data_IF_191197099183
#
_entry.id   IF_191197099183
#
_cell.length_a   1.000
_cell.length_b   1.000
_cell.length_c   1.000
_cell.angle_alpha   90.00
_cell.angle_beta   90.00
_cell.angle_gamma   90.00
#
_symmetry.space_group_name_H-M   'P 1'
#
loop_
_entity.id
_entity.type
_entity.pdbx_description
1 polymer ?
#
# COMPACT_ATOMS: atom_id res chain seq x y z
N UNK A 1 28.43 1.32 -2.64
CA UNK A 1 28.15 2.39 -3.41
C UNK A 1 27.24 3.75 -2.25
N UNK A 2 27.15 4.51 -2.53
CA UNK A 2 26.10 5.85 -1.52
C UNK A 2 24.67 5.05 -1.70
N UNK A 3 23.59 5.31 -0.83
CA UNK A 3 22.40 4.65 -1.19
C UNK A 3 21.09 6.16 -2.04
N UNK A 4 21.50 6.07 -3.06
CA UNK A 4 20.75 7.00 -4.12
C UNK A 4 19.59 7.20 -3.59
N UNK A 5 19.26 8.84 -2.96
CA UNK A 5 17.43 8.89 -2.57
C UNK A 5 16.56 8.85 -3.79
N UNK A 6 15.43 8.15 -3.83
CA UNK A 6 14.49 8.11 -4.60
C UNK A 6 13.31 9.31 -4.25
N UNK A 7 12.55 9.44 -5.55
CA UNK A 7 11.71 10.77 -5.82
C UNK A 7 10.60 10.09 -6.76
N UNK A 8 9.39 9.49 -5.87
CA UNK A 8 8.26 9.45 -6.80
C UNK A 8 7.32 10.86 -7.66
N UNK A 9 7.43 10.17 -9.19
CA UNK A 9 6.99 11.03 -10.20
C UNK A 9 5.88 10.74 -10.37
N UNK A 10 4.29 10.68 -10.78
CA UNK A 10 3.82 10.53 -11.48
C UNK A 10 4.00 10.39 -12.92
N UNK A 11 3.55 9.25 -13.68
CA UNK A 11 4.10 8.57 -14.99
C UNK A 11 3.61 9.68 -15.96
N UNK A 12 2.18 10.59 -15.57
CA UNK A 12 1.96 11.66 -16.73
C UNK A 12 2.70 12.99 -16.71
N UNK A 13 3.13 13.00 -15.57
CA UNK A 13 4.25 14.28 -15.44
C UNK A 13 5.61 13.89 -15.75
N UNK A 14 6.04 12.50 -15.91
CA UNK A 14 7.54 12.12 -16.48
C UNK A 14 6.95 12.02 -17.85
N UNK A 15 5.91 11.87 -18.32
CA UNK A 15 5.74 12.27 -20.00
C UNK A 15 5.86 13.26 -20.45
N UNK A 16 5.59 14.45 -19.94
CA UNK A 16 5.89 15.55 -19.92
C UNK A 16 7.10 16.19 -20.35
N UNK A 17 8.31 15.52 -19.68
CA UNK A 17 9.64 16.09 -20.37
C UNK A 17 9.70 16.70 -21.43
N UNK A 18 10.56 17.43 -22.27
CA UNK A 18 10.66 17.78 -23.02
C UNK A 18 12.11 17.36 -23.93
N UNK A 19 12.34 17.43 -24.92
CA UNK A 19 13.26 17.23 -25.99
C UNK A 19 14.76 16.74 -25.67
N UNK A 20 15.12 17.55 -24.04
CA UNK A 20 15.91 17.27 -23.17
C UNK A 20 15.78 16.36 -22.51
N UNK A 21 15.00 16.05 -22.35
CA UNK A 21 14.40 15.14 -21.22
C UNK A 21 14.29 15.51 -19.82
N UNK A 22 13.64 16.71 -19.77
CA UNK A 22 13.58 17.62 -18.47
C UNK A 22 12.21 17.83 -18.26
N UNK A 23 12.11 17.39 -17.00
CA UNK A 23 10.92 17.88 -16.47
C UNK A 23 11.15 19.18 -14.98
N UNK A 24 9.78 19.67 -14.90
CA UNK A 24 9.72 20.57 -13.35
C UNK A 24 9.12 19.83 -12.34
N UNK A 25 10.18 20.23 -11.22
CA UNK A 25 9.49 19.88 -9.99
C UNK A 25 8.73 20.78 -9.64
N UNK A 26 7.95 20.30 -8.73
CA UNK A 26 6.65 20.67 -7.96
C UNK A 26 7.91 21.66 -6.62
N UNK A 27 7.02 22.45 -6.05
CA UNK A 27 7.68 23.32 -5.05
C UNK A 27 7.81 22.61 -4.01
N UNK A 28 7.08 21.52 -3.36
CA UNK A 28 7.28 20.49 -2.06
C UNK A 28 8.73 19.66 -2.36
N UNK A 29 8.78 18.88 -3.43
CA UNK A 29 9.27 18.19 -4.46
C UNK A 29 11.11 19.01 -4.45
N UNK A 30 11.02 20.22 -4.91
CA UNK A 30 12.09 21.23 -5.14
C UNK A 30 12.89 21.59 -3.71
N UNK A 31 12.02 21.80 -2.39
CA UNK A 31 12.13 21.84 -1.60
C UNK A 31 12.81 20.74 -0.31
N UNK A 32 12.00 19.56 -1.01
CA UNK A 32 12.76 18.22 -0.43
C UNK A 32 14.21 17.73 -0.92
N UNK A 33 14.60 17.92 -1.98
CA UNK A 33 15.60 17.40 -2.32
C UNK A 33 16.59 18.48 -2.24
N UNK A 34 16.24 19.95 -2.05
CA UNK A 34 17.42 21.17 -1.28
C UNK A 34 17.44 21.50 0.10
N UNK A 35 16.77 21.24 0.68
CA UNK A 35 16.33 21.80 1.60
C UNK A 35 17.05 20.57 3.22
N UNK A 36 15.80 19.54 2.72
CA UNK A 36 16.15 18.13 3.76
C UNK A 36 17.03 17.23 3.09
N UNK A 37 17.15 17.26 1.91
CA UNK A 37 18.04 15.76 1.59
C UNK A 37 19.28 16.82 1.42
N UNK A 38 19.75 18.30 1.18
CA UNK A 38 20.71 19.02 0.44
C UNK A 38 21.22 18.62 -0.26
N UNK A 39 20.94 18.49 -1.19
CA UNK A 39 21.20 17.98 -2.44
C UNK A 39 21.60 19.11 -3.75
N UNK A 40 22.88 19.33 -3.95
CA UNK A 40 23.35 20.18 -5.01
C UNK A 40 22.96 20.65 -6.58
N UNK A 41 23.28 21.45 -7.42
CA UNK A 41 23.65 20.87 -8.71
C UNK A 41 24.15 19.74 -8.89
N UNK A 42 23.89 19.14 -10.16
CA UNK A 42 24.42 17.74 -10.73
C UNK A 42 24.55 16.97 -9.81
N UNK A 43 23.72 17.01 -8.62
CA UNK A 43 23.67 15.38 -7.64
C UNK A 43 23.18 14.18 -8.53
N UNK A 44 23.02 13.39 -8.35
CA UNK A 44 22.04 11.89 -9.10
C UNK A 44 21.13 11.81 -8.01
N UNK A 45 20.00 11.40 -8.20
CA UNK A 45 18.80 10.71 -7.62
C UNK A 45 18.21 9.92 -8.60
N UNK A 46 17.27 8.70 -7.77
CA UNK A 46 16.58 7.73 -8.73
C UNK A 46 15.22 8.66 -8.96
N UNK A 47 14.89 8.26 -9.70
CA UNK A 47 13.32 8.92 -10.00
C UNK A 47 12.27 7.31 -10.60
N UNK A 48 11.34 7.40 -9.97
CA UNK A 48 10.26 6.19 -9.63
C UNK A 48 8.75 6.69 -10.37
N UNK A 49 8.16 5.58 -11.35
CA UNK A 49 6.94 6.36 -11.95
C UNK A 49 6.06 5.75 -10.62
N UNK A 50 6.47 4.83 -9.78
CA UNK A 50 5.66 3.98 -9.19
C UNK A 50 4.41 2.74 -9.95
N UNK A 51 5.20 2.92 -11.10
CA UNK A 51 4.62 1.73 -11.85
C UNK A 51 5.28 0.49 -12.35
N UNK A 52 6.61 0.35 -11.45
CA UNK A 52 7.15 -0.57 -11.63
C UNK A 52 8.69 -0.03 -12.75
N UNK A 53 9.03 1.12 -12.55
CA UNK A 53 10.44 1.75 -13.79
C UNK A 53 10.83 2.29 -12.47
N UNK A 54 12.48 2.64 -12.99
CA UNK A 54 13.27 3.82 -12.14
C UNK A 54 14.25 4.46 -13.61
N UNK A 55 14.30 5.49 -13.06
CA UNK A 55 15.58 6.01 -14.27
C UNK A 55 16.55 6.80 -12.83
N UNK A 56 17.93 6.75 -13.72
CA UNK A 56 18.35 7.83 -12.62
C UNK A 56 18.71 9.39 -13.09
N UNK A 57 18.64 10.35 -13.27
CA UNK A 57 18.34 11.69 -12.83
C UNK A 57 19.23 12.60 -12.12
N UNK A 58 19.60 13.82 -12.98
CA UNK A 58 20.40 14.63 -12.65
C UNK A 58 19.02 15.39 -12.07
N UNK A 59 19.71 16.21 -10.57
CA UNK A 59 19.28 17.74 -10.34
C UNK A 59 19.91 19.10 -10.96
N UNK A 60 19.57 19.81 -11.50
CA UNK A 60 19.90 20.65 -12.38
C UNK A 60 19.35 22.11 -11.40
N UNK A 61 20.08 23.43 -12.06
CA UNK A 61 19.97 24.82 -11.13
C UNK A 61 18.21 24.76 -12.08
N UNK A 62 17.49 25.38 -10.53
CA UNK A 62 16.31 25.82 -10.79
C UNK A 62 15.76 24.66 -9.89
N UNK A 63 14.12 24.82 -10.65
CA UNK A 63 13.32 23.54 -10.03
C UNK A 63 12.82 22.45 -11.47
N UNK A 64 14.10 22.02 -11.38
CA UNK A 64 13.94 21.08 -12.95
C UNK A 64 14.98 19.52 -12.50
N UNK A 65 14.87 18.52 -13.23
CA UNK A 65 15.04 17.06 -13.09
C UNK A 65 15.75 17.03 -14.67
N UNK A 66 16.60 16.54 -14.96
CA UNK A 66 17.15 15.71 -16.40
C UNK A 66 17.27 13.88 -16.35
N UNK A 67 16.82 13.47 -16.85
CA UNK A 67 16.56 12.43 -17.01
C UNK A 67 17.88 11.11 -17.49
N UNK A 68 18.76 10.84 -17.14
CA UNK A 68 19.79 10.31 -17.80
C UNK A 68 19.71 9.63 -18.57
N UNK A 69 18.99 8.63 -19.11
CA UNK A 69 18.35 7.80 -20.14
C UNK A 69 16.92 8.41 -21.01
N UNK A 70 16.31 7.54 -22.07
CA UNK A 70 15.11 8.31 -22.70
C UNK A 70 14.13 7.68 -21.29
N UNK A 71 13.00 8.71 -21.64
CA UNK A 71 11.69 7.77 -20.67
C UNK A 71 11.27 6.15 -21.14
N UNK A 72 11.29 5.91 -22.36
CA UNK A 72 10.91 4.56 -22.69
C UNK A 72 12.08 3.55 -22.72
N UNK A 73 13.34 4.00 -21.73
CA UNK A 73 14.34 3.36 -21.71
C UNK A 73 14.80 3.65 -19.82
N UNK A 74 13.89 2.96 -19.06
CA UNK A 74 14.27 3.16 -17.55
C UNK A 74 15.88 2.46 -17.39
N UNK A 75 16.26 2.40 -16.32
CA UNK A 75 17.01 1.74 -15.67
C UNK A 75 17.25 0.87 -15.46
N UNK A 76 16.10 0.66 -14.69
CA UNK A 76 15.69 -0.43 -14.02
C UNK A 76 14.01 -0.61 -13.94
N UNK A 77 13.65 -2.00 -14.59
CA UNK A 77 12.00 -2.15 -14.31
C UNK A 77 11.94 -3.73 -13.97
N UNK A 78 11.26 -3.48 -12.60
CA UNK A 78 10.16 -4.73 -11.77
C UNK A 78 9.44 -5.08 -12.30
N UNK A 79 8.43 -6.03 -12.07
CA UNK A 79 7.38 -6.72 -12.42
C UNK A 79 6.80 -6.50 -11.17
N UNK A 80 5.62 -6.03 -10.29
CA UNK A 80 5.25 -6.51 -9.49
C UNK A 80 4.49 -7.68 -9.06
N UNK A 81 4.68 -8.85 -7.70
CA UNK A 81 4.55 -9.88 -7.65
C UNK A 81 3.24 -10.08 -7.75
N UNK A 82 2.69 -11.19 -7.95
CA UNK A 82 1.66 -12.07 -7.73
C UNK A 82 1.87 -13.34 -6.74
N UNK A 83 0.88 -13.31 -5.91
CA UNK A 83 -0.96 -12.60 -5.78
C UNK A 83 -0.19 -10.91 -5.27
N UNK A 84 -1.40 -10.50 -5.43
CA UNK A 84 -1.69 -9.32 -5.18
C UNK A 84 -2.34 -9.14 -3.45
N UNK A 85 -1.03 -8.54 -2.95
CA UNK A 85 -2.04 -8.24 -1.47
C UNK A 85 -2.46 -7.06 -1.14
N UNK A 86 -3.94 -6.96 -0.39
CA UNK A 86 -4.48 -6.29 -0.58
C UNK A 86 -5.24 -6.28 1.29
N UNK A 87 -5.47 -5.04 1.64
CA UNK A 87 -5.68 -4.69 2.51
C UNK A 87 -7.21 -4.12 3.01
N UNK A 88 -8.11 -4.64 3.36
CA UNK A 88 -9.41 -3.74 3.82
C UNK A 88 -9.26 -3.08 5.55
N UNK A 89 -9.48 -1.87 5.38
CA UNK A 89 -9.58 -1.18 7.38
C UNK A 89 -10.22 -0.98 7.16
N UNK A 90 -11.35 -1.21 8.33
CA UNK A 90 -11.92 -0.20 8.82
C UNK A 90 -11.69 1.15 9.10
N UNK A 91 -12.19 2.00 9.00
CA UNK A 91 -11.16 3.88 9.55
C UNK A 91 -11.52 3.20 11.19
N UNK A 92 -10.31 3.39 11.64
CA UNK A 92 -10.08 3.52 12.93
C UNK A 92 -9.84 5.13 13.62
N UNK A 93 -9.81 5.33 15.14
CA UNK A 93 -9.77 6.32 15.50
C UNK A 93 -8.16 6.62 15.55
N UNK A 94 -7.20 5.91 15.52
CA UNK A 94 -6.02 6.51 15.74
C UNK A 94 -4.79 5.44 15.56
N UNK A 95 -3.67 5.88 14.69
CA UNK A 95 -2.74 4.99 13.71
C UNK A 95 -3.36 4.37 12.66
N UNK A 96 -3.85 5.55 11.65
CA UNK A 96 -4.49 4.97 10.55
C UNK A 96 -2.96 4.95 9.70
N UNK A 97 -2.46 6.75 9.69
CA UNK A 97 -1.17 6.89 9.50
C UNK A 97 -0.14 5.75 9.36
N UNK A 98 -0.21 4.85 10.57
CA UNK A 98 0.36 3.96 10.98
C UNK A 98 0.69 2.19 10.08
N UNK A 99 -0.75 2.62 9.64
CA UNK A 99 -1.20 0.94 9.16
C UNK A 99 -0.60 1.62 7.37
N UNK A 100 -1.04 3.16 7.05
CA UNK A 100 -0.94 3.16 5.94
C UNK A 100 0.52 2.96 5.59
N UNK A 101 1.50 3.50 6.40
CA UNK A 101 3.11 3.59 6.37
C UNK A 101 3.55 2.15 6.30
N UNK A 102 2.96 1.40 6.84
CA UNK A 102 3.74 0.16 7.30
C UNK A 102 2.93 -1.11 6.46
N UNK A 103 1.88 -0.81 6.13
CA UNK A 103 1.33 -1.63 4.73
C UNK A 103 1.96 -1.60 3.27
N UNK A 104 2.04 -0.25 3.68
CA UNK A 104 3.41 -0.50 2.18
C UNK A 104 4.37 -0.64 2.08
N UNK A 105 5.22 -0.44 3.19
CA UNK A 105 6.67 -1.04 3.72
C UNK A 105 6.70 -2.47 3.66
N UNK A 106 5.26 -3.01 4.34
CA UNK A 106 5.40 -4.97 4.00
C UNK A 106 4.51 -5.16 2.69
N UNK A 107 4.70 -4.01 1.89
CA UNK A 107 4.74 -5.22 0.30
C UNK A 107 2.66 -5.29 -0.47
N UNK A 108 1.60 -4.25 0.66
CA UNK A 108 0.26 -4.25 0.14
C UNK A 108 0.43 -3.36 -1.11
N UNK A 109 -0.01 -3.99 -2.23
CA UNK A 109 -0.45 -3.35 -3.46
C UNK A 109 -1.94 -2.91 -3.39
N UNK A 110 -2.51 -2.79 -2.81
CA UNK A 110 -4.14 -2.08 -2.58
C UNK A 110 -4.78 -1.94 -0.96
N UNK A 111 -5.26 -0.41 -0.57
CA UNK A 111 -5.61 -0.49 0.69
C UNK A 111 -7.60 0.20 -0.14
N UNK A 112 -8.06 -0.45 0.85
CA UNK A 112 -9.15 -0.09 1.27
C UNK A 112 -9.97 0.98 2.31
N UNK A 113 -9.91 1.79 2.51
CA UNK A 113 -10.86 1.70 3.77
C UNK A 113 -11.98 1.78 3.74
N UNK A 114 -12.60 1.13 5.11
CA UNK A 114 -14.01 1.27 4.83
C UNK A 114 -14.77 1.98 6.22
N UNK A 115 -15.80 2.49 6.16
CA UNK A 115 -16.61 3.11 7.03
C UNK A 115 -17.66 1.78 7.28
N UNK A 116 -17.25 1.07 8.79
CA UNK A 116 -18.31 0.19 9.01
C UNK A 116 -19.50 0.60 10.39
N UNK A 117 -20.01 -0.13 10.51
CA UNK A 117 -21.06 0.16 11.79
C UNK A 117 -20.93 0.57 12.85
N UNK A 118 -19.34 -0.18 13.15
CA UNK A 118 -19.12 -0.13 14.83
C UNK A 118 -17.76 1.11 14.97
N UNK A 119 -17.28 1.47 13.45
CA UNK A 119 -16.54 2.55 13.55
C UNK A 119 -16.76 4.13 14.29
N UNK A 120 -15.40 4.41 15.19
CA UNK A 120 -16.55 5.69 15.76
C UNK A 120 -16.97 7.13 15.23
N UNK A 121 -17.39 7.66 15.45
CA UNK A 121 -17.21 9.17 15.34
C UNK A 121 -16.06 9.82 14.55
N UNK A 122 -15.10 9.55 15.39
CA UNK A 122 -13.77 10.49 15.63
C UNK A 122 -12.49 9.73 14.92
N UNK A 123 -13.43 8.38 14.14
CA UNK A 123 -11.83 7.66 13.23
C UNK A 123 -11.57 8.70 12.32
N UNK A 124 -10.53 8.33 11.66
CA UNK A 124 -9.04 9.11 10.38
C UNK A 124 -9.97 8.79 9.45
N UNK A 125 -10.37 10.32 8.85
CA UNK A 125 -10.32 10.16 7.20
C UNK A 125 -10.13 11.20 6.67
N UNK A 126 -8.54 11.07 6.23
CA UNK A 126 -7.54 12.00 5.76
C UNK A 126 -7.15 11.31 4.27
N UNK A 127 -7.59 11.12 3.45
CA UNK A 127 -6.93 10.24 1.94
C UNK A 127 -5.62 10.78 1.47
N UNK A 128 -6.23 12.98 1.69
CA UNK A 128 -4.67 13.90 0.92
C UNK A 128 -3.61 13.08 1.91
N UNK A 129 -3.76 13.14 3.56
CA UNK A 129 -2.40 12.85 3.98
C UNK A 129 -2.41 11.10 3.86
N UNK A 130 -2.98 10.41 3.74
CA UNK A 130 -2.90 8.75 3.52
C UNK A 130 -1.70 8.75 2.14
N UNK A 131 -2.19 9.66 0.71
CA UNK A 131 -1.72 9.95 0.07
C UNK A 131 -0.03 9.94 -0.11
N UNK A 132 -0.11 11.55 1.17
CA UNK A 132 1.16 11.37 1.10
C UNK A 132 2.17 10.91 2.03
N UNK A 133 1.41 10.23 2.87
CA UNK A 133 2.42 8.99 3.56
C UNK A 133 2.47 7.89 2.70
N UNK A 134 1.77 7.31 1.74
CA UNK A 134 2.24 5.85 1.01
C UNK A 134 3.11 6.65 -0.34
N UNK A 135 3.31 7.82 -0.55
CA UNK A 135 4.25 8.54 -1.19
C UNK A 135 6.07 8.52 -0.60
N UNK A 136 5.91 9.23 0.58
CA UNK A 136 6.79 9.03 1.34
C UNK A 136 7.31 7.32 1.69
N UNK A 137 6.36 6.69 2.09
CA UNK A 137 6.63 5.06 2.75
C UNK A 137 7.11 4.23 1.03
N UNK A 138 6.58 4.47 0.13
CA UNK A 138 7.33 3.90 -1.63
C UNK A 138 8.42 4.35 -1.85
N UNK A 139 9.09 5.43 -1.43
CA UNK A 139 10.34 6.22 -1.35
C UNK A 139 11.51 5.70 -1.04
N UNK A 140 10.85 5.58 0.27
CA UNK A 140 11.95 5.00 1.69
C UNK A 140 12.12 3.23 1.90
N UNK A 141 10.40 2.59 1.23
CA UNK A 141 11.38 0.74 1.11
C UNK A 141 11.45 0.73 -0.27
N UNK A 142 11.98 1.38 -1.04
CA UNK A 142 12.53 1.06 -1.92
C UNK A 142 11.75 0.21 -3.12
N UNK A 143 10.53 0.53 -2.99
CA UNK A 143 9.41 -0.38 -3.84
C UNK A 143 9.53 0.24 -5.19
N UNK A 144 9.27 -0.27 -6.43
CA UNK A 144 9.21 0.54 -7.25
C UNK A 144 7.66 0.87 -7.91
N UNK A 145 6.59 0.34 -7.41
CA UNK A 145 5.17 0.29 -7.85
C UNK A 145 4.53 0.84 -6.22
N UNK A 146 3.70 1.85 -6.66
CA UNK A 146 2.92 2.49 -5.37
C UNK A 146 1.75 1.42 -5.21
N UNK A 147 1.47 1.42 -3.90
CA UNK A 147 0.34 0.97 -3.71
C UNK A 147 -1.11 1.93 -4.14
N UNK A 148 -1.82 0.87 -4.73
CA UNK A 148 -3.46 1.82 -5.04
C UNK A 148 -4.33 2.24 -3.63
N UNK A 149 -4.49 3.31 -3.17
CA UNK A 149 -5.59 3.80 -2.06
C UNK A 149 -7.09 3.85 -2.51
N UNK A 150 -8.33 3.43 -2.07
CA UNK A 150 -8.96 3.33 -2.84
C UNK A 150 -9.75 4.08 -2.11
N UNK A 151 -10.86 5.18 -2.53
CA UNK A 151 -12.18 5.32 -1.92
C UNK A 151 -12.81 4.95 -0.83
N UNK A 152 -13.10 5.79 -0.24
CA UNK A 152 -13.73 4.78 1.40
C UNK A 152 -14.84 4.70 0.83
N UNK A 153 -15.55 3.64 1.31
CA UNK A 153 -17.03 3.38 1.03
C UNK A 153 -17.64 2.76 2.59
N UNK A 154 -18.56 2.65 2.38
CA UNK A 154 -19.02 1.69 3.33
C UNK A 154 -19.06 0.17 3.01
N UNK A 155 -18.98 -0.36 4.39
CA UNK A 155 -18.37 -2.50 4.45
C UNK A 155 -19.41 -2.61 3.59
N UNK A 156 -20.75 -1.85 3.75
CA UNK A 156 -22.05 -2.79 3.26
C UNK A 156 -22.14 -2.83 1.58
N UNK A 157 -21.72 -2.41 1.66
CA UNK A 157 -21.12 -2.34 0.05
C UNK A 157 -20.49 -2.85 -0.71
N UNK A 158 -19.46 -3.15 -0.13
CA UNK A 158 -17.80 -3.31 -0.37
C UNK A 158 -17.18 -4.95 -0.61
N UNK A 159 -18.40 -5.78 0.17
CA UNK A 159 -18.01 -7.35 0.32
C UNK A 159 -17.88 -7.79 -0.92
N UNK A 160 -18.96 -7.54 -2.01
CA UNK A 160 -19.07 -7.99 -2.94
C UNK A 160 -18.19 -7.44 -4.22
N UNK A 161 -17.05 -6.38 -3.86
CA UNK A 161 -16.72 -5.20 -4.94
C UNK A 161 -15.08 -6.21 -5.41
N UNK A 162 -14.70 -7.37 -4.25
CA UNK A 162 -13.52 -8.03 -4.57
C UNK A 162 -13.86 -9.23 -5.85
N UNK A 163 -12.87 -9.38 -6.58
CA UNK A 163 -13.17 -10.81 -7.52
C UNK A 163 -13.61 -11.98 -6.46
N UNK A 164 -14.63 -12.82 -7.34
CA UNK A 164 -14.86 -14.16 -6.82
C UNK A 164 -13.87 -15.15 -6.40
N UNK A 165 -12.93 -15.08 -7.31
CA UNK A 165 -11.78 -15.65 -7.67
C UNK A 165 -10.08 -15.11 -6.95
N UNK A 166 -10.70 -13.93 -6.14
CA UNK A 166 -9.17 -13.44 -4.85
C UNK A 166 -9.75 -14.65 -3.94
N UNK A 167 -8.75 -14.57 -3.29
CA UNK A 167 -8.71 -15.30 -1.63
C UNK A 167 -9.11 -14.53 -0.65
N UNK A 168 -10.11 -14.05 0.04
CA UNK A 168 -11.00 -13.06 0.95
C UNK A 168 -10.99 -13.55 2.50
N UNK A 169 -10.24 -12.74 3.06
CA UNK A 169 -10.25 -12.87 4.38
C UNK A 169 -10.43 -11.81 5.62
N UNK A 170 -11.42 -12.38 6.53
CA UNK A 170 -11.34 -11.42 7.19
C UNK A 170 -10.95 -11.55 8.91
N UNK A 171 -10.51 -11.23 9.19
CA UNK A 171 -9.78 -11.10 10.69
C UNK A 171 -11.13 -11.28 11.59
N UNK A 172 -11.12 -12.14 12.73
CA UNK A 172 -12.12 -12.29 13.85
C UNK A 172 -11.45 -12.33 14.74
N UNK A 173 -11.58 -11.85 15.70
CA UNK A 173 -11.10 -11.97 17.50
C UNK A 173 -11.41 -12.39 18.33
N UNK A 174 -12.79 -13.15 18.49
CA UNK A 174 -13.38 -13.93 19.18
C UNK A 174 -14.12 -15.07 19.10
N UNK A 175 -13.98 -15.36 18.09
CA UNK A 175 -14.51 -17.13 17.27
C UNK A 175 -13.43 -17.92 17.55
N UNK A 176 -13.82 -18.90 18.28
CA UNK A 176 -12.62 -19.71 18.82
C UNK A 176 -12.69 -21.17 17.65
N UNK A 177 -13.07 -20.81 16.46
CA UNK A 177 -13.21 -22.28 15.80
C UNK A 177 -12.45 -21.56 14.15
N UNK A 178 -12.02 -20.27 14.34
CA UNK A 178 -11.25 -19.80 13.20
C UNK A 178 -10.37 -20.14 12.74
N UNK A 179 -9.70 -20.58 12.17
CA UNK A 179 -7.98 -21.72 10.96
C UNK A 179 -7.32 -19.76 11.75
N UNK A 180 -5.93 -19.86 12.35
CA UNK A 180 -4.98 -19.34 12.10
C UNK A 180 -5.24 -18.46 10.62
N UNK A 181 -4.12 -17.65 10.44
CA UNK A 181 -4.10 -17.00 9.01
C UNK A 181 -3.27 -17.52 8.60
N UNK A 182 -2.10 -17.88 9.19
CA UNK A 182 -0.47 -18.39 8.54
C UNK A 182 -0.94 -19.84 8.04
N UNK A 183 -1.84 -20.47 9.22
CA UNK A 183 -2.19 -21.92 8.77
C UNK A 183 -2.97 -22.18 7.34
N UNK A 184 -4.07 -21.04 7.34
CA UNK A 184 -4.79 -21.46 6.36
C UNK A 184 -4.23 -20.82 5.22
N UNK A 185 -3.09 -19.74 4.94
CA UNK A 185 -2.34 -19.86 3.82
C UNK A 185 -1.54 -20.46 3.49
N UNK A 186 -0.60 -21.28 4.48
CA UNK A 186 0.12 -22.59 4.47
C UNK A 186 -0.88 -23.65 3.71
N UNK A 187 -1.85 -23.80 3.80
CA UNK A 187 -2.62 -24.80 2.88
C UNK A 187 -2.83 -24.69 1.82
N UNK A 188 -2.44 -23.03 1.45
CA UNK A 188 -2.89 -22.82 0.16
C UNK A 188 -2.15 -23.35 -1.04
N UNK A 189 -2.12 -24.06 -1.90
CA UNK A 189 -1.63 -24.39 -3.02
C UNK A 189 -0.97 -23.40 -4.10
N UNK A 190 -1.73 -22.54 -4.46
CA UNK A 190 -1.30 -21.12 -5.19
C UNK A 190 -2.57 -20.36 -4.95
N UNK A 191 -2.24 -19.10 -4.85
CA UNK A 191 -3.01 -18.01 -4.93
C UNK A 191 -2.68 -17.02 -6.21
N UNK A 192 -3.37 -17.24 -7.53
CA UNK A 192 -2.37 -16.69 -8.44
C UNK A 192 -3.15 -15.42 -9.18
N UNK A 193 -4.04 -14.96 -8.29
CA UNK A 193 -4.76 -13.34 -8.05
C UNK A 193 -4.05 -12.09 -7.29
N UNK A 194 -5.33 -12.58 -6.11
CA UNK A 194 -4.88 -11.50 -4.83
C UNK A 194 -5.53 -12.49 -4.24
N UNK A 195 -4.73 -11.43 -2.70
CA UNK A 195 -5.54 -11.95 -1.30
C UNK A 195 -6.23 -10.60 -0.69
N UNK A 196 -7.00 -10.86 0.17
CA UNK A 196 -7.56 -9.67 0.47
C UNK A 196 -7.68 -9.93 2.33
N UNK A 197 -7.41 -9.12 2.81
CA UNK A 197 -7.40 -9.04 4.14
C UNK A 197 -8.33 -7.72 4.70
N UNK A 198 -9.15 -8.41 5.57
CA UNK A 198 -10.17 -7.09 6.16
C UNK A 198 -9.81 -7.21 7.72
N UNK A 199 -9.69 -5.95 8.08
CA UNK A 199 -9.61 -5.79 9.46
C UNK A 199 -10.78 -4.64 10.09
N UNK A 200 -11.56 -4.89 11.31
CA UNK A 200 -12.10 -4.84 11.45
C UNK A 200 -12.36 -3.16 12.51
N UNK A 201 -12.99 -2.11 13.16
CA UNK A 201 -12.79 -1.16 13.51
C UNK A 201 -12.64 -1.76 15.30
N UNK A 202 -12.78 -0.85 16.13
CA UNK A 202 -12.18 -0.86 17.85
C UNK A 202 -13.61 -1.67 18.24
N UNK A 203 -14.69 -1.32 17.76
CA UNK A 203 -15.93 -2.09 18.18
C UNK A 203 -15.95 -3.53 17.81
N UNK A 204 -15.40 -4.01 16.68
CA UNK A 204 -15.39 -5.08 15.99
C UNK A 204 -16.53 -5.10 14.94
N UNK A 205 -16.48 -6.14 14.11
CA UNK A 205 -17.58 -6.29 13.33
C UNK A 205 -19.16 -6.53 13.85
N UNK A 206 -20.23 -5.79 13.23
CA UNK A 206 -21.26 -6.75 13.70
C UNK A 206 -22.24 -7.77 12.95
N UNK A 207 -22.79 -8.19 13.10
CA UNK A 207 -23.48 -9.33 12.86
C UNK A 207 -24.05 -9.51 11.62
N UNK A 208 -24.28 -8.49 11.20
CA UNK A 208 -24.81 -7.92 9.81
C UNK A 208 -23.52 -7.97 9.20
N UNK A 209 -22.40 -7.29 8.96
CA UNK A 209 -21.53 -7.09 8.31
C UNK A 209 -20.58 -8.92 7.75
N UNK A 210 -20.58 -9.78 9.33
CA UNK A 210 -20.33 -11.11 9.34
C UNK A 210 -20.84 -11.83 8.51
N UNK A 211 -22.61 -11.86 8.30
CA UNK A 211 -23.05 -12.39 7.65
C UNK A 211 -23.11 -11.60 5.80
N UNK A 212 -22.93 -10.77 5.91
CA UNK A 212 -22.98 -10.25 4.81
C UNK A 212 -21.90 -10.67 4.05
N UNK A 213 -20.37 -10.44 4.65
CA UNK A 213 -19.39 -11.09 4.60
C UNK A 213 -18.98 -12.48 4.13
N UNK A 214 -19.60 -13.47 5.12
CA UNK A 214 -20.08 -15.05 4.93
C UNK A 214 -20.69 -15.10 3.53
N UNK A 215 -22.47 -14.25 3.10
CA UNK A 215 -22.45 -15.00 1.95
C UNK A 215 -21.85 -14.07 0.67
N UNK A 216 -20.84 -13.06 0.60
CA UNK A 216 -19.89 -12.61 -0.44
C UNK A 216 -18.61 -14.25 0.02
N UNK A 217 -18.68 -14.72 0.49
CA UNK A 217 -17.76 -15.79 0.41
C UNK A 217 -16.15 -15.88 1.08
N UNK A 218 -16.15 -14.71 2.09
CA UNK A 218 -15.28 -14.41 2.78
C UNK A 218 -14.96 -15.42 3.96
N UNK A 219 -13.56 -15.87 3.73
CA UNK A 219 -13.35 -16.72 5.16
C UNK A 219 -12.19 -16.16 6.16
N UNK A 220 -13.20 -16.60 7.36
CA UNK A 220 -13.12 -15.86 8.84
C UNK A 220 -11.45 -15.95 9.39
N UNK A 221 -10.80 -15.69 9.88
CA UNK A 221 -9.78 -15.96 10.06
C UNK A 221 -9.16 -15.63 11.59
N UNK A 222 -8.43 -16.75 12.33
CA UNK A 222 -7.84 -15.63 13.83
C UNK A 222 -6.84 -15.19 13.52
N UNK A 223 -5.70 -14.04 14.02
CA UNK A 223 -4.47 -13.45 14.07
C UNK A 223 -3.74 -13.69 15.38
N UNK A 224 -3.76 -14.75 16.23
CA UNK A 224 -3.60 -15.01 17.26
C UNK A 224 -4.68 -15.30 18.05
N UNK A 225 -4.12 -16.04 19.53
CA UNK A 225 -4.63 -16.16 20.93
C UNK A 225 -4.92 -14.80 21.85
N UNK A 226 -4.87 -13.49 21.40
CA UNK A 226 -4.36 -12.21 21.68
C UNK A 226 -5.57 -11.64 21.13
N UNK A 227 -6.61 -10.80 21.68
CA UNK A 227 -7.11 -9.64 21.10
C UNK A 227 -6.04 -7.94 20.67
N UNK A 228 -5.68 -8.47 19.20
CA UNK A 228 -5.21 -7.18 18.68
C UNK A 228 -5.79 -5.75 18.53
N UNK A 229 -5.30 -4.82 18.62
CA UNK A 229 -6.11 -3.30 18.64
C UNK A 229 -6.00 -3.47 17.45
N UNK A 230 -7.01 -2.63 16.11
CA UNK A 230 -7.07 -2.69 14.65
C UNK A 230 -5.96 -2.53 14.21
N UNK A 231 -5.19 -1.35 14.64
CA UNK A 231 -3.88 -1.44 13.48
C UNK A 231 -2.81 -2.09 13.69
N UNK A 232 -2.66 -3.36 14.86
CA UNK A 232 -1.58 -4.26 14.88
C UNK A 232 -2.47 -5.09 14.34
N UNK A 233 -3.79 -5.68 14.46
CA UNK A 233 -4.16 -6.74 13.70
C UNK A 233 -3.89 -6.62 12.44
N UNK A 234 -4.02 -4.94 11.41
CA UNK A 234 -3.36 -4.95 10.17
C UNK A 234 -2.25 -5.10 9.68
N UNK A 235 -1.39 -4.82 10.33
CA UNK A 235 0.31 -5.20 10.31
C UNK A 235 0.69 -5.98 10.12
N UNK A 236 0.43 -7.29 11.98
CA UNK A 236 0.23 -8.56 11.59
C UNK A 236 -0.19 -9.41 10.36
N UNK A 237 -1.31 -9.00 10.53
CA UNK A 237 -1.73 -10.21 9.26
C UNK A 237 -1.35 -9.38 8.23
N UNK A 238 -1.06 -7.95 7.93
CA UNK A 238 0.05 -7.63 6.45
C UNK A 238 1.16 -8.80 6.26
N UNK A 239 1.64 -8.78 7.76
CA UNK A 239 3.12 -9.42 7.70
C UNK A 239 3.16 -10.75 7.49
N UNK A 240 2.40 -11.26 8.07
CA UNK A 240 1.65 -12.64 7.14
C UNK A 240 1.71 -13.27 6.79
N UNK A 241 0.66 -12.16 5.29
CA UNK A 241 0.45 -12.41 3.97
C UNK A 241 2.05 -12.03 2.83
N UNK A 242 2.57 -11.15 3.57
CA UNK A 242 3.93 -10.93 2.82
C UNK A 242 5.03 -11.63 2.97
N UNK A 243 5.08 -12.16 4.28
CA UNK A 243 5.91 -13.88 4.32
C UNK A 243 5.48 -14.60 3.65
N UNK A 244 4.51 -15.05 3.67
CA UNK A 244 3.99 -16.11 2.88
C UNK A 244 4.30 -15.83 1.29
N UNK A 245 3.76 -14.64 0.68
CA UNK A 245 4.11 -14.30 -0.62
C UNK A 245 5.63 -14.42 -0.87
N UNK A 246 6.83 -14.26 -0.36
CA UNK A 246 7.90 -14.58 -0.50
C UNK A 246 8.56 -16.17 -0.41
N UNK A 247 7.54 -16.97 0.33
CA UNK A 247 7.95 -18.58 0.42
C UNK A 247 7.42 -19.33 -0.36
N UNK A 248 6.21 -18.85 -0.97
CA UNK A 248 5.48 -19.69 -2.31
C UNK A 248 5.23 -19.38 -3.50
N UNK A 249 6.09 -17.69 -3.80
CA UNK A 249 5.62 -17.66 -4.94
C UNK A 249 7.29 -16.91 -5.42
#
# INVERSE_FOLDING_TARGET
>A
MAERRRLLIDSARLQCADDHRRFGLEDHESRYLRKVLRLKHGAQLDVIDGCGNLWLARLLEGQQLELCTEITAPSQTVIPPLPKLSLAIALIRRGMDDVMRMACELGVDRLQPLNCRRSVPQAEHRPQRWNSILQEAVEQCERLWAPELHAVCSAAQWWNTPDPHDLRLIAVARELESPRLSELLAAQASVDRSIWLSIGPEGGWSDQELAAAQAAGWIFVSLGDTILRSSTAAVSGVSSMSNWRTLKC
#
